data_IF_472549242289
#
_entry.id   IF_472549242289
#
_cell.length_a   1.000
_cell.length_b   1.000
_cell.length_c   1.000
_cell.angle_alpha   90.00
_cell.angle_beta   90.00
_cell.angle_gamma   90.00
#
_symmetry.space_group_name_H-M   'P 1'
#
loop_
_entity.id
_entity.type
_entity.pdbx_description
1 polymer ?
#
# COMPACT_ATOMS: atom_id res chain seq x y z
N UNK A 1 -6.57 -12.86 17.72
CA UNK A 1 -5.38 -13.78 17.38
C UNK A 1 -5.79 -15.36 17.47
N UNK A 2 -6.14 -16.32 17.86
CA UNK A 2 -6.72 -17.70 17.74
C UNK A 2 -7.58 -18.68 16.94
N UNK A 3 -7.62 -18.15 15.57
CA UNK A 3 -8.00 -18.72 14.17
C UNK A 3 -6.91 -18.63 13.21
N UNK A 4 -6.54 -19.33 12.72
CA UNK A 4 -5.99 -20.08 11.54
C UNK A 4 -3.77 -19.89 11.69
N UNK A 5 -3.75 -21.10 11.32
CA UNK A 5 -2.28 -21.23 11.45
C UNK A 5 -1.68 -20.87 9.97
N UNK A 6 -1.76 -19.34 10.37
CA UNK A 6 -0.67 -18.78 8.91
C UNK A 6 0.24 -18.13 9.41
N UNK A 7 1.16 -18.43 8.37
CA UNK A 7 2.89 -18.17 8.24
C UNK A 7 2.83 -16.66 8.45
N UNK A 8 2.11 -15.93 8.20
CA UNK A 8 2.10 -14.11 8.48
C UNK A 8 2.43 -14.25 10.03
N UNK A 9 1.23 -14.99 10.38
CA UNK A 9 0.95 -15.09 12.49
C UNK A 9 2.29 -15.66 12.79
N UNK A 10 2.77 -16.80 12.07
CA UNK A 10 4.24 -16.78 12.72
C UNK A 10 5.41 -15.79 12.77
N UNK A 11 5.74 -15.08 11.40
CA UNK A 11 6.65 -14.30 11.61
C UNK A 11 6.24 -12.95 12.24
N UNK A 12 4.88 -12.68 12.20
CA UNK A 12 4.28 -11.91 13.17
C UNK A 12 5.12 -11.81 14.96
N UNK A 13 4.68 -12.90 15.25
CA UNK A 13 5.00 -13.50 16.25
C UNK A 13 6.18 -13.32 17.04
N UNK A 14 7.19 -14.22 15.78
CA UNK A 14 8.62 -14.23 15.95
C UNK A 14 9.06 -12.63 16.04
N UNK A 15 8.77 -11.54 14.97
CA UNK A 15 9.18 -10.15 14.98
C UNK A 15 9.20 -9.52 15.94
N UNK A 16 7.96 -9.78 16.96
CA UNK A 16 7.50 -9.18 18.21
C UNK A 16 7.91 -9.09 19.32
N UNK A 17 8.60 -10.85 19.75
CA UNK A 17 9.35 -11.35 20.91
C UNK A 17 10.71 -10.99 20.21
N UNK A 18 11.53 -11.17 19.21
CA UNK A 18 12.47 -10.47 18.99
C UNK A 18 12.69 -8.94 19.14
N UNK A 19 11.26 -7.91 19.02
CA UNK A 19 11.57 -6.36 19.29
C UNK A 19 11.52 -6.34 20.82
N UNK A 20 10.75 -7.67 21.51
CA UNK A 20 10.43 -7.75 23.18
C UNK A 20 11.01 -8.14 23.97
N UNK A 21 11.77 -9.05 23.67
CA UNK A 21 13.32 -10.17 24.35
C UNK A 21 14.38 -9.66 23.96
N UNK A 22 14.37 -9.63 22.65
CA UNK A 22 16.14 -9.83 22.10
C UNK A 22 16.44 -8.31 21.85
N UNK A 23 15.53 -7.91 21.33
CA UNK A 23 16.11 -6.30 20.58
C UNK A 23 15.26 -5.05 21.87
N UNK A 24 15.23 -5.82 23.26
CA UNK A 24 14.83 -4.79 24.37
C UNK A 24 15.85 -3.31 24.60
N UNK A 25 15.43 -2.49 24.47
CA UNK A 25 16.14 -1.48 24.96
C UNK A 25 16.04 -0.85 26.51
N UNK A 26 16.88 -0.20 27.27
CA UNK A 26 16.18 0.47 28.39
C UNK A 26 16.91 1.35 28.80
N UNK A 27 18.19 1.57 28.07
CA UNK A 27 19.21 2.90 28.16
C UNK A 27 19.42 3.15 26.52
N UNK A 28 19.68 4.52 26.68
CA UNK A 28 20.21 4.91 25.26
C UNK A 28 21.53 4.43 25.00
N UNK A 29 22.25 3.94 25.32
CA UNK A 29 23.60 2.63 25.10
C UNK A 29 22.90 1.84 24.86
N UNK A 30 21.86 0.98 25.28
CA UNK A 30 21.11 -0.26 24.40
C UNK A 30 20.79 -0.14 23.25
N UNK A 31 19.90 1.40 22.80
CA UNK A 31 19.20 1.95 21.48
C UNK A 31 20.66 1.81 20.73
N UNK A 32 22.26 2.26 21.03
CA UNK A 32 23.39 2.63 20.26
C UNK A 32 23.72 1.16 19.82
N UNK A 33 23.56 0.38 20.90
CA UNK A 33 24.14 -1.08 20.53
C UNK A 33 23.06 -1.70 19.31
N UNK A 34 21.89 -1.42 19.83
CA UNK A 34 20.98 -1.91 18.58
C UNK A 34 21.01 -1.15 17.12
N UNK A 35 21.52 -0.11 17.02
CA UNK A 35 21.57 0.29 15.91
C UNK A 35 22.58 -0.03 15.18
N UNK A 36 23.76 -0.01 16.08
CA UNK A 36 24.74 -0.50 15.52
C UNK A 36 25.08 -2.08 14.97
N UNK A 37 24.32 -2.78 15.87
CA UNK A 37 24.23 -3.94 15.14
C UNK A 37 23.45 -4.37 14.09
N UNK A 38 22.14 -3.66 14.09
CA UNK A 38 21.13 -3.51 12.45
C UNK A 38 22.38 -3.17 11.95
N UNK A 39 23.46 -2.07 11.66
CA UNK A 39 24.72 -1.87 10.64
C UNK A 39 25.20 -2.90 10.55
N UNK A 40 25.46 -3.90 11.25
CA UNK A 40 26.49 -4.93 11.05
C UNK A 40 25.64 -6.03 10.12
N UNK A 41 24.68 -6.31 10.87
CA UNK A 41 23.14 -6.83 9.79
C UNK A 41 22.93 -7.09 8.27
N UNK A 42 22.52 -5.61 8.39
CA UNK A 42 21.70 -5.57 7.23
C UNK A 42 22.49 -4.81 5.76
N UNK A 43 23.73 -4.42 6.23
CA UNK A 43 24.94 -4.24 5.52
C UNK A 43 26.63 -4.73 5.14
N UNK A 44 26.73 -5.47 6.52
CA UNK A 44 27.71 -6.37 6.51
C UNK A 44 27.41 -7.84 6.04
N UNK A 45 26.66 -8.61 7.24
CA UNK A 45 26.01 -9.80 7.52
C UNK A 45 26.12 -10.18 6.45
N UNK A 46 24.35 -9.51 5.96
CA UNK A 46 23.96 -10.17 5.04
C UNK A 46 23.89 -10.43 3.42
N UNK A 47 25.08 -9.32 3.37
CA UNK A 47 25.54 -9.49 2.24
C UNK A 47 26.35 -10.38 2.18
N UNK A 48 27.81 -10.58 3.38
CA UNK A 48 28.45 -11.88 3.23
C UNK A 48 27.50 -13.40 3.31
N UNK A 49 26.44 -13.40 3.52
CA UNK A 49 25.27 -14.31 3.28
C UNK A 49 25.31 -14.39 1.87
N UNK A 50 25.06 -13.82 1.38
CA UNK A 50 24.24 -13.50 -0.33
C UNK A 50 25.42 -14.29 -0.87
N UNK A 51 26.77 -13.42 -0.88
CA UNK A 51 28.20 -13.40 -1.58
C UNK A 51 28.61 -15.19 -0.98
N UNK A 52 28.35 -15.57 0.25
CA UNK A 52 28.47 -17.03 0.35
C UNK A 52 27.58 -18.12 -0.69
N UNK A 53 26.66 -17.58 -0.82
CA UNK A 53 25.36 -18.26 -1.85
C UNK A 53 25.84 -18.56 -3.13
N UNK A 54 26.02 -16.94 -3.59
CA UNK A 54 26.15 -16.70 -4.97
C UNK A 54 27.74 -15.73 -4.99
N UNK A 55 28.77 -16.86 -4.98
CA UNK A 55 30.37 -16.27 -5.10
C UNK A 55 29.86 -15.33 -6.22
N UNK A 56 31.25 -14.51 -6.66
CA UNK A 56 31.53 -13.50 -7.71
C UNK A 56 31.79 -14.20 -9.25
N UNK A 57 32.09 -15.58 -8.91
CA UNK A 57 31.83 -16.02 -10.07
C UNK A 57 30.84 -17.41 -10.45
N UNK A 58 29.81 -17.08 -9.60
CA UNK A 58 28.81 -17.67 -10.02
C UNK A 58 28.04 -18.01 -11.17
N UNK A 59 27.78 -18.74 -12.07
CA UNK A 59 27.18 -19.05 -12.67
C UNK A 59 25.13 -19.76 -12.97
N UNK A 60 24.69 -19.32 -14.04
CA UNK A 60 23.32 -19.60 -13.78
C UNK A 60 23.32 -21.05 -14.86
N UNK A 61 21.99 -21.73 -14.74
CA UNK A 61 22.20 -23.07 -15.51
C UNK A 61 22.29 -22.94 -16.54
N UNK A 62 22.30 -21.83 -17.09
CA UNK A 62 22.60 -21.69 -18.85
C UNK A 62 24.30 -21.24 -19.09
N UNK A 63 24.81 -21.74 -18.03
CA UNK A 63 26.51 -21.10 -17.95
C UNK A 63 26.71 -19.57 -18.01
N UNK A 64 25.60 -18.41 -17.89
CA UNK A 64 25.71 -17.34 -18.12
C UNK A 64 26.58 -16.78 -16.57
N UNK A 65 27.09 -15.69 -16.75
CA UNK A 65 27.05 -15.43 -15.13
C UNK A 65 25.98 -14.47 -14.46
N UNK A 66 26.23 -14.95 -13.21
CA UNK A 66 25.13 -15.15 -12.24
C UNK A 66 24.79 -13.46 -12.20
N UNK A 67 25.75 -12.52 -11.98
CA UNK A 67 26.34 -11.54 -11.96
C UNK A 67 26.06 -10.58 -13.05
N UNK A 68 25.21 -10.53 -13.56
CA UNK A 68 25.32 -9.63 -14.63
C UNK A 68 23.98 -8.82 -14.96
N UNK A 69 24.00 -7.62 -15.74
CA UNK A 69 23.04 -6.87 -15.62
C UNK A 69 21.37 -7.44 -15.65
N UNK A 70 20.76 -7.65 -14.70
CA UNK A 70 20.34 -6.19 -14.13
C UNK A 70 20.79 -6.45 -12.82
N UNK A 71 21.52 -7.91 -12.12
CA UNK A 71 22.01 -7.80 -11.02
C UNK A 71 24.03 -7.38 -10.76
N UNK A 72 23.86 -6.52 -9.90
CA UNK A 72 25.42 -6.27 -9.66
C UNK A 72 25.77 -6.82 -8.35
N UNK A 73 27.19 -7.72 -8.26
CA UNK A 73 28.02 -8.06 -7.43
C UNK A 73 27.70 -6.68 -5.87
N UNK A 74 27.42 -7.33 -4.84
CA UNK A 74 27.64 -6.32 -3.80
C UNK A 74 29.13 -6.55 -3.14
N UNK A 75 29.22 -5.60 -2.47
CA UNK A 75 30.58 -5.39 -1.52
C UNK A 75 30.39 -5.02 0.16
N UNK A 76 30.53 -5.97 0.93
CA UNK A 76 30.07 -5.79 2.51
C UNK A 76 30.88 -5.28 3.02
N UNK A 77 30.02 -4.01 3.75
CA UNK A 77 30.32 -2.41 4.15
C UNK A 77 31.36 -2.74 5.80
N UNK A 78 32.66 -2.41 5.91
CA UNK A 78 32.74 -1.77 7.00
C UNK A 78 32.64 -0.67 8.23
N UNK A 79 32.09 -0.97 9.20
CA UNK A 79 31.80 0.06 9.98
C UNK A 79 32.53 0.60 9.98
N UNK A 80 32.73 2.35 10.34
CA UNK A 80 33.61 3.05 10.71
C UNK A 80 33.28 4.45 11.68
N UNK A 81 33.47 4.70 12.64
CA UNK A 81 33.22 5.95 13.61
C UNK A 81 33.40 7.36 12.54
N UNK A 82 34.88 6.72 12.06
CA UNK A 82 35.32 8.17 11.14
C UNK A 82 35.13 8.50 9.83
N UNK A 83 33.51 7.50 9.51
CA UNK A 83 32.46 7.83 8.27
C UNK A 83 31.82 8.66 8.98
N UNK A 84 31.28 9.45 8.56
CA UNK A 84 29.98 10.60 9.08
C UNK A 84 28.46 10.02 9.03
N UNK A 85 28.66 9.07 7.75
CA UNK A 85 27.39 8.75 6.94
C UNK A 85 27.18 7.71 7.70
N UNK A 86 28.03 6.84 7.92
CA UNK A 86 28.27 5.61 8.89
C UNK A 86 27.54 6.02 10.71
N UNK A 87 27.75 7.05 10.80
CA UNK A 87 27.64 7.80 12.49
C UNK A 87 26.30 8.50 12.41
N UNK A 88 25.80 8.82 11.43
CA UNK A 88 24.73 9.56 11.50
C UNK A 88 23.47 8.95 11.19
N UNK A 89 23.96 7.34 10.72
CA UNK A 89 23.33 6.11 10.17
C UNK A 89 22.86 5.70 12.29
N UNK A 90 23.33 5.36 12.39
CA UNK A 90 23.88 5.05 13.72
C UNK A 90 22.50 6.03 15.08
N UNK A 91 23.44 7.68 14.89
CA UNK A 91 22.69 8.30 15.07
C UNK A 91 20.92 8.15 15.58
N UNK A 92 20.38 8.32 14.22
CA UNK A 92 19.17 8.12 13.82
C UNK A 92 18.19 6.97 13.92
N UNK A 93 18.78 6.12 13.64
CA UNK A 93 18.49 4.48 14.26
C UNK A 93 18.37 4.49 15.61
N UNK A 94 19.53 4.69 16.61
CA UNK A 94 19.33 5.31 17.86
C UNK A 94 17.99 5.53 18.81
N UNK A 95 18.22 7.09 18.19
CA UNK A 95 17.32 7.81 18.66
C UNK A 95 15.77 7.65 17.93
N UNK A 96 15.38 7.18 17.49
CA UNK A 96 14.24 6.52 16.32
C UNK A 96 14.04 5.24 17.86
N UNK A 97 14.96 4.56 18.32
CA UNK A 97 14.51 3.49 18.65
C UNK A 97 14.19 3.83 20.10
N UNK A 98 15.06 4.64 20.73
CA UNK A 98 15.03 5.63 22.11
C UNK A 98 13.24 5.80 21.91
N UNK A 99 12.91 6.68 21.27
CA UNK A 99 11.34 7.61 21.25
C UNK A 99 10.54 5.64 21.06
N UNK A 100 10.69 4.85 20.53
CA UNK A 100 9.38 3.93 20.57
C UNK A 100 9.44 3.26 21.67
N UNK A 101 10.55 2.98 22.65
CA UNK A 101 10.97 2.82 23.75
C UNK A 101 10.16 3.60 24.70
N UNK A 102 10.04 4.66 24.77
CA UNK A 102 10.11 6.30 25.33
C UNK A 102 11.06 6.64 26.54
N UNK A 103 12.41 5.99 25.98
CA UNK A 103 13.89 6.17 26.56
C UNK A 103 14.43 7.76 26.39
N UNK A 104 14.55 8.36 27.09
CA UNK A 104 15.30 10.03 27.15
C UNK A 104 16.35 9.44 26.17
N UNK A 105 16.31 11.04 25.08
CA UNK A 105 17.37 10.78 24.25
C UNK A 105 17.93 11.79 25.28
N UNK A 106 19.68 11.95 24.96
CA UNK A 106 20.70 12.23 26.26
C UNK A 106 21.28 13.74 25.05
N UNK A 107 21.34 14.77 25.24
CA UNK A 107 21.86 16.08 24.19
C UNK A 107 23.28 15.04 23.96
N UNK A 108 24.23 15.05 24.29
CA UNK A 108 25.19 14.91 24.47
C UNK A 108 25.39 13.50 22.85
N UNK A 109 24.27 13.32 22.47
CA UNK A 109 24.68 12.18 21.15
C UNK A 109 24.17 12.89 19.95
N UNK A 110 23.89 14.38 20.03
CA UNK A 110 24.63 15.20 18.82
C UNK A 110 25.99 15.70 18.63
N UNK A 111 26.86 15.39 19.52
CA UNK A 111 28.52 15.52 19.68
C UNK A 111 29.31 14.28 19.00
N UNK A 112 29.55 14.41 17.75
CA UNK A 112 30.18 13.70 16.73
C UNK A 112 31.02 12.63 17.75
N UNK A 113 31.75 13.30 18.27
CA UNK A 113 32.76 12.60 19.38
C UNK A 113 32.41 11.33 19.88
N UNK A 114 31.49 11.98 21.23
CA UNK A 114 31.16 11.45 22.30
C UNK A 114 30.04 10.25 21.55
N UNK A 115 29.49 10.10 20.49
CA UNK A 115 28.66 9.32 19.76
C UNK A 115 29.79 8.16 19.03
N UNK A 116 30.60 8.61 18.88
CA UNK A 116 31.79 8.25 18.25
C UNK A 116 32.42 7.18 19.53
N UNK A 117 32.60 7.57 20.70
CA UNK A 117 32.98 7.07 22.00
C UNK A 117 31.97 6.01 22.38
N UNK A 118 30.97 6.41 22.21
CA UNK A 118 29.66 5.55 22.88
C UNK A 118 29.48 4.12 21.59
N UNK A 119 29.26 4.06 20.51
CA UNK A 119 29.64 3.13 19.59
C UNK A 119 30.90 2.53 19.78
N UNK A 120 32.01 3.31 19.94
CA UNK A 120 33.63 2.09 19.99
C UNK A 120 33.27 0.80 21.14
N UNK A 121 31.98 1.40 21.98
CA UNK A 121 32.41 0.13 23.12
C UNK A 121 31.66 -1.12 23.00
N UNK A 122 30.73 -0.83 21.58
CA UNK A 122 29.41 -1.83 21.13
C UNK A 122 30.48 -3.02 20.43
N UNK A 123 30.39 -3.94 21.45
CA UNK A 123 30.81 -5.33 20.71
C UNK A 123 29.82 -5.74 20.09
N UNK A 124 30.55 -6.36 18.76
CA UNK A 124 29.62 -7.01 16.98
C UNK A 124 30.52 -8.33 17.39
N UNK A 125 29.31 -9.56 17.29
CA UNK A 125 29.81 -10.66 16.76
C UNK A 125 30.10 -10.45 16.03
N UNK A 126 31.11 -11.60 15.53
CA UNK A 126 31.58 -12.15 13.87
C UNK A 126 30.42 -12.95 13.34
N UNK A 127 30.68 -12.51 12.10
CA UNK A 127 29.88 -13.53 11.26
C UNK A 127 30.07 -15.00 11.09
N UNK A 128 29.16 -15.67 11.10
CA UNK A 128 29.43 -16.86 10.96
C UNK A 128 28.42 -16.93 9.45
N UNK A 129 28.67 -18.29 8.08
CA UNK A 129 28.20 -18.27 7.30
C UNK A 129 27.09 -19.28 7.32
N UNK A 130 26.00 -19.42 7.08
CA UNK A 130 25.14 -20.45 7.16
C UNK A 130 24.76 -21.22 5.40
N UNK A 131 24.50 -22.35 5.99
CA UNK A 131 24.35 -23.33 5.13
C UNK A 131 22.93 -23.60 4.59
N UNK A 132 22.44 -23.92 3.33
CA UNK A 132 20.83 -24.45 3.12
C UNK A 132 20.05 -22.95 3.35
N UNK A 133 20.89 -21.62 3.57
CA UNK A 133 20.02 -20.43 3.19
C UNK A 133 19.13 -20.30 1.93
N UNK A 134 17.84 -20.42 1.60
CA UNK A 134 17.03 -20.24 0.26
C UNK A 134 17.04 -18.73 0.29
N UNK A 135 17.18 -18.66 -0.31
CA UNK A 135 17.59 -17.26 -1.62
C UNK A 135 16.67 -17.32 -2.53
N UNK A 136 15.77 -16.53 -2.64
CA UNK A 136 14.68 -16.34 -4.04
C UNK A 136 15.89 -15.94 -5.12
N UNK A 137 15.50 -16.39 -6.54
CA UNK A 137 16.04 -15.04 -7.32
C UNK A 137 14.91 -14.99 -8.47
N UNK A 138 14.16 -15.57 -8.41
CA UNK A 138 12.74 -15.33 -9.76
C UNK A 138 11.99 -14.21 -8.95
N UNK A 139 11.78 -13.28 -9.49
CA UNK A 139 10.84 -11.89 -9.78
C UNK A 139 9.22 -12.52 -9.46
N UNK A 140 9.37 -13.53 -10.25
CA UNK A 140 7.75 -14.10 -10.88
C UNK A 140 7.61 -15.22 -9.47
N UNK A 141 8.34 -15.62 -8.80
CA UNK A 141 8.13 -16.61 -7.67
C UNK A 141 7.26 -15.80 -6.54
N UNK A 142 6.04 -16.50 -6.51
CA UNK A 142 4.60 -16.22 -5.89
C UNK A 142 4.64 -17.27 -4.55
N UNK A 143 5.91 -17.50 -4.01
CA UNK A 143 6.13 -18.68 -2.53
C UNK A 143 5.76 -18.16 -1.29
N UNK A 144 4.88 -17.66 -1.24
CA UNK A 144 3.96 -18.05 0.02
C UNK A 144 4.48 -19.10 0.66
N UNK A 145 5.03 -19.10 2.04
CA UNK A 145 4.90 -20.54 2.36
C UNK A 145 3.59 -21.07 2.75
N UNK A 146 3.36 -22.24 2.32
CA UNK A 146 1.97 -22.78 2.50
C UNK A 146 1.77 -23.07 4.07
N UNK A 147 1.18 -22.82 4.89
CA UNK A 147 1.15 -23.40 6.53
C UNK A 147 1.31 -24.51 6.19
N UNK A 148 2.13 -25.18 7.24
CA UNK A 148 2.47 -26.52 7.42
C UNK A 148 1.63 -26.73 8.65
N UNK A 149 1.22 -28.29 8.70
CA UNK A 149 0.81 -28.68 10.40
C UNK A 149 1.92 -28.02 11.89
N UNK A 150 2.93 -28.33 11.23
CA UNK A 150 4.53 -27.68 12.18
C UNK A 150 4.19 -25.78 12.45
N UNK A 151 3.75 -25.54 11.73
CA UNK A 151 3.38 -24.07 12.16
C UNK A 151 2.32 -23.74 13.14
N UNK A 152 1.49 -24.49 13.48
CA UNK A 152 0.53 -24.52 14.32
C UNK A 152 0.91 -24.28 15.65
N UNK A 153 1.92 -25.61 15.74
CA UNK A 153 2.70 -26.14 17.49
C UNK A 153 3.35 -24.94 17.04
N UNK A 154 4.96 -23.95 16.62
CA UNK A 154 5.05 -23.24 16.80
C UNK A 154 4.71 -22.36 17.13
N UNK A 155 3.54 -21.27 16.02
CA UNK A 155 2.81 -20.51 16.83
C UNK A 155 2.66 -20.55 18.07
N UNK A 156 2.01 -21.62 18.61
CA UNK A 156 1.65 -21.99 20.28
C UNK A 156 2.64 -21.73 21.13
N UNK A 157 3.78 -22.15 20.32
CA UNK A 157 5.01 -22.18 21.60
C UNK A 157 5.52 -20.37 21.90
N UNK A 158 5.33 -19.95 20.55
CA UNK A 158 5.42 -18.31 20.18
C UNK A 158 4.50 -17.69 21.10
N UNK A 159 3.45 -18.15 20.99
CA UNK A 159 2.11 -17.37 22.11
C UNK A 159 2.70 -17.60 23.70
N UNK A 160 2.70 -18.91 23.92
CA UNK A 160 3.70 -19.42 24.87
C UNK A 160 4.63 -18.28 25.99
N UNK A 161 5.62 -17.88 24.66
CA UNK A 161 6.78 -17.54 24.89
C UNK A 161 6.07 -16.00 25.25
N UNK A 162 5.42 -15.42 24.37
CA UNK A 162 4.88 -14.20 24.11
C UNK A 162 3.95 -13.65 25.73
N UNK A 163 4.04 -14.32 26.66
CA UNK A 163 2.49 -14.55 27.30
C UNK A 163 3.47 -14.37 28.91
N UNK A 164 4.58 -15.24 28.55
CA UNK A 164 5.78 -15.08 29.89
C UNK A 164 6.65 -13.86 29.50
N UNK A 165 7.00 -13.55 28.15
CA UNK A 165 7.76 -11.92 28.04
C UNK A 165 6.82 -10.69 28.64
N UNK A 166 5.38 -10.88 28.35
CA UNK A 166 4.53 -10.16 28.87
C UNK A 166 4.37 -10.02 30.61
N UNK A 167 4.28 -10.94 31.09
CA UNK A 167 4.44 -11.10 32.40
C UNK A 167 5.93 -10.03 33.18
N UNK A 168 6.94 -10.07 32.05
CA UNK A 168 8.32 -9.28 32.73
C UNK A 168 8.18 -7.97 32.38
N UNK A 169 7.02 -7.67 31.43
CA UNK A 169 6.78 -5.90 31.04
C UNK A 169 6.32 -5.20 32.10
N UNK A 170 6.85 -4.19 32.43
CA UNK A 170 6.21 -3.16 33.31
C UNK A 170 4.95 -2.99 32.99
N UNK A 171 3.97 -2.75 34.29
CA UNK A 171 2.58 -2.48 34.40
C UNK A 171 2.64 -1.09 33.48
N UNK A 172 1.56 -1.02 32.10
CA UNK A 172 1.25 -0.04 31.71
C UNK A 172 2.60 0.35 30.32
N UNK A 173 3.45 -0.86 30.49
CA UNK A 173 4.61 -0.58 29.36
C UNK A 173 3.44 -0.39 27.74
N UNK A 174 3.56 0.67 27.37
CA UNK A 174 2.94 0.57 25.70
C UNK A 174 4.62 1.35 24.96
N UNK A 175 4.73 0.39 23.47
CA UNK A 175 6.05 1.33 22.85
C UNK A 175 5.00 2.41 21.74
N UNK A 176 5.27 3.52 21.75
CA UNK A 176 5.32 4.82 20.89
C UNK A 176 5.53 4.11 19.03
N UNK A 177 4.52 4.24 18.42
CA UNK A 177 4.71 3.61 17.00
C UNK A 177 5.33 5.38 16.74
N UNK A 178 6.34 5.29 15.31
CA UNK A 178 6.79 6.38 15.27
C UNK A 178 5.71 6.51 13.56
N UNK A 179 5.23 7.75 13.82
CA UNK A 179 4.34 8.76 12.40
C UNK A 179 5.28 8.93 11.53
N UNK A 180 5.49 8.67 10.16
CA UNK A 180 6.29 9.17 9.33
C UNK A 180 5.74 10.56 8.88
N UNK A 181 6.83 11.78 9.00
CA UNK A 181 6.68 13.14 9.05
C UNK A 181 8.12 13.12 8.27
N UNK A 182 7.71 13.96 6.93
CA UNK A 182 9.06 14.30 5.85
C UNK A 182 9.54 15.74 6.05
N UNK A 183 8.59 16.68 6.67
CA UNK A 183 8.52 18.21 6.94
C UNK A 183 9.15 18.22 7.93
N UNK A 184 9.59 18.08 9.09
CA UNK A 184 9.95 18.05 10.20
C UNK A 184 11.74 17.29 10.22
N UNK A 185 12.41 18.29 10.02
CA UNK A 185 14.07 18.38 9.53
C UNK A 185 14.44 17.40 11.33
N UNK A 186 14.23 17.51 12.25
CA UNK A 186 14.71 17.48 13.66
C UNK A 186 14.10 16.11 14.56
N UNK A 187 13.18 15.21 13.18
CA UNK A 187 12.44 13.74 13.85
C UNK A 187 13.61 13.51 13.75
N UNK A 188 14.54 12.96 12.98
CA UNK A 188 15.40 11.98 12.19
C UNK A 188 14.78 11.07 11.19
N UNK A 189 13.65 11.20 10.90
CA UNK A 189 12.98 9.84 9.69
C UNK A 189 13.77 10.21 8.78
N UNK A 190 13.88 10.93 7.85
CA UNK A 190 14.35 11.51 6.83
C UNK A 190 16.01 11.17 6.89
N UNK A 191 16.92 11.44 8.03
CA UNK A 191 18.01 10.78 8.55
C UNK A 191 18.12 9.46 8.53
N UNK A 192 17.35 8.75 8.70
CA UNK A 192 17.64 7.20 8.83
C UNK A 192 17.32 6.70 7.58
N UNK A 193 15.94 7.03 6.50
CA UNK A 193 15.29 6.62 5.37
C UNK A 193 16.80 7.12 4.75
N UNK A 194 17.19 8.04 4.58
CA UNK A 194 18.61 8.73 3.80
C UNK A 194 20.06 7.44 4.03
N UNK A 195 20.21 7.44 5.41
CA UNK A 195 20.91 6.46 5.97
C UNK A 195 20.43 5.01 5.75
N UNK A 196 19.71 4.13 6.03
CA UNK A 196 19.46 2.95 4.57
C UNK A 196 19.77 3.10 3.80
N UNK A 197 19.29 3.96 2.82
CA UNK A 197 19.45 4.26 1.55
C UNK A 197 20.47 4.28 0.70
N UNK A 198 21.82 4.71 1.59
CA UNK A 198 22.90 5.15 0.98
C UNK A 198 23.97 4.15 1.40
N UNK A 199 23.66 3.44 2.36
CA UNK A 199 24.66 2.15 3.07
C UNK A 199 24.43 1.11 2.10
N UNK A 200 23.19 0.71 1.36
CA UNK A 200 22.60 -0.24 0.55
C UNK A 200 23.14 0.17 -0.82
N UNK A 201 23.45 1.35 -1.30
CA UNK A 201 23.58 1.87 -1.92
C UNK A 201 24.86 1.52 -2.27
N UNK A 202 26.06 2.07 -1.55
CA UNK A 202 27.13 1.57 -1.16
C UNK A 202 27.46 -0.19 -1.56
N UNK A 203 27.05 -1.15 -0.76
CA UNK A 203 26.82 -2.39 -1.10
C UNK A 203 26.74 -2.75 -2.49
N UNK A 204 25.97 -1.75 -3.27
CA UNK A 204 25.78 -2.24 -4.79
C UNK A 204 26.54 -1.40 -6.01
N UNK A 205 27.36 -0.86 -5.46
CA UNK A 205 28.30 0.39 -6.06
C UNK A 205 27.42 1.31 -6.68
N UNK A 206 26.32 1.71 -6.47
CA UNK A 206 25.05 2.67 -6.55
C UNK A 206 25.53 4.09 -5.95
N UNK A 207 25.08 5.18 -6.97
CA UNK A 207 25.38 6.85 -6.55
C UNK A 207 24.55 7.10 -5.54
N UNK A 208 25.22 7.29 -4.65
CA UNK A 208 24.62 7.93 -3.18
C UNK A 208 23.57 9.32 -3.53
N UNK A 209 22.19 9.07 -2.70
CA UNK A 209 21.65 10.55 -3.12
C UNK A 209 21.76 11.02 -1.39
N UNK A 210 21.29 12.91 -1.78
CA UNK A 210 21.41 13.80 -0.76
C UNK A 210 20.08 13.32 0.05
N UNK A 211 19.81 13.55 1.24
CA UNK A 211 18.35 13.98 2.32
C UNK A 211 17.37 14.27 0.95
N UNK A 212 17.57 15.63 0.68
CA UNK A 212 16.83 16.32 -0.01
C UNK A 212 16.09 15.19 -1.49
N UNK A 213 16.97 14.89 -2.08
CA UNK A 213 16.49 13.80 -2.86
C UNK A 213 15.59 12.46 -2.55
N UNK A 214 16.65 12.09 -1.64
CA UNK A 214 15.57 11.15 -0.75
C UNK A 214 15.03 11.42 -0.10
N UNK A 215 14.10 12.67 0.31
CA UNK A 215 12.76 12.89 0.85
C UNK A 215 12.04 13.13 -0.26
N UNK A 216 12.34 13.54 -1.49
CA UNK A 216 11.50 13.80 -2.76
C UNK A 216 11.01 12.51 -3.24
N UNK A 217 11.88 11.23 -3.33
CA UNK A 217 11.53 10.43 -3.19
C UNK A 217 10.37 9.68 -2.55
N UNK A 218 10.69 9.37 -1.28
CA UNK A 218 10.78 8.66 -0.12
C UNK A 218 9.24 8.81 0.25
N UNK A 219 9.07 10.48 0.34
CA UNK A 219 8.07 11.29 0.55
C UNK A 219 6.92 11.49 -0.81
N UNK A 220 6.75 10.56 -1.50
CA UNK A 220 6.36 11.05 -2.67
C UNK A 220 5.98 12.26 -3.05
N UNK A 221 7.12 13.21 -2.81
CA UNK A 221 6.54 14.86 -3.33
C UNK A 221 5.71 15.24 -4.58
N UNK A 222 5.13 15.60 -4.96
CA UNK A 222 4.68 16.04 -6.61
C UNK A 222 5.35 17.36 -6.07
N UNK A 223 5.99 17.58 -6.99
CA UNK A 223 6.50 19.05 -7.23
C UNK A 223 5.47 19.73 -7.74
N UNK A 224 5.48 21.08 -6.76
CA UNK A 224 4.18 22.11 -7.55
C UNK A 224 4.92 23.75 -7.45
N UNK A 225 4.56 24.52 -8.39
CA UNK A 225 4.79 25.94 -8.23
C UNK A 225 3.82 26.88 -8.54
N UNK A 226 3.61 28.03 -7.78
CA UNK A 226 2.51 28.81 -8.01
C UNK A 226 2.12 28.88 -9.56
N UNK A 227 2.73 29.05 -10.60
CA UNK A 227 2.76 29.68 -11.59
C UNK A 227 2.22 28.68 -12.56
N UNK A 228 1.87 26.92 -12.41
CA UNK A 228 1.56 26.28 -13.28
C UNK A 228 0.29 26.44 -12.95
N UNK A 229 -0.07 26.44 -11.08
CA UNK A 229 -1.30 26.48 -10.53
C UNK A 229 -2.48 27.73 -10.82
N UNK A 230 -1.54 28.85 -10.74
CA UNK A 230 -2.08 29.88 -11.47
C UNK A 230 -2.73 29.78 -12.85
N UNK A 231 -1.92 29.26 -13.84
CA UNK A 231 -2.19 29.24 -14.86
C UNK A 231 -3.67 28.32 -15.12
N UNK A 232 -3.74 26.92 -14.56
CA UNK A 232 -4.29 26.03 -14.47
C UNK A 232 -5.81 26.36 -14.09
N UNK A 233 -5.57 27.24 -13.20
CA UNK A 233 -6.87 27.88 -12.28
C UNK A 233 -7.45 28.98 -13.41
N UNK A 234 -6.86 29.92 -14.06
CA UNK A 234 -6.67 30.59 -14.92
C UNK A 234 -7.77 29.70 -16.19
N UNK A 235 -7.34 29.41 -16.76
CA UNK A 235 -8.35 28.16 -17.69
C UNK A 235 -9.23 27.62 -17.15
N UNK A 236 -9.44 27.14 -16.11
CA UNK A 236 -10.82 26.57 -15.31
C UNK A 236 -11.81 27.40 -15.31
N UNK A 237 -11.62 28.75 -14.78
CA UNK A 237 -12.81 29.96 -14.89
C UNK A 237 -12.84 30.16 -16.40
N UNK A 238 -12.11 30.64 -16.79
CA UNK A 238 -12.66 30.63 -18.58
C UNK A 238 -13.84 29.80 -19.22
N UNK A 239 -13.38 28.06 -18.69
CA UNK A 239 -14.47 27.30 -19.03
C UNK A 239 -15.40 27.53 -18.06
N UNK A 240 -15.46 28.01 -17.17
CA UNK A 240 -16.72 28.07 -16.24
C UNK A 240 -17.84 28.97 -16.38
N UNK A 241 -17.84 30.05 -17.12
CA UNK A 241 -17.71 30.93 -18.15
C UNK A 241 -18.85 30.29 -18.89
N UNK A 242 -18.59 29.05 -19.85
CA UNK A 242 -19.47 28.49 -20.73
C UNK A 242 -20.50 27.80 -19.76
N UNK A 243 -19.98 26.88 -18.80
CA UNK A 243 -20.73 26.15 -18.23
C UNK A 243 -22.09 26.93 -17.38
N UNK A 244 -21.77 28.42 -16.70
CA UNK A 244 -22.58 29.02 -16.05
C UNK A 244 -24.24 29.84 -17.08
N UNK A 245 -23.22 30.28 -18.13
CA UNK A 245 -24.29 30.57 -19.49
C UNK A 245 -25.00 29.33 -20.00
N UNK A 246 -24.47 28.32 -19.71
CA UNK A 246 -25.28 27.31 -20.83
C UNK A 246 -25.28 26.96 -21.55
N UNK A 247 -25.82 26.14 -22.18
CA UNK A 247 -26.68 26.10 -23.87
C UNK A 247 -25.11 25.88 -24.82
N UNK A 248 -23.91 25.97 -24.32
CA UNK A 248 -23.02 25.99 -25.21
C UNK A 248 -22.89 24.25 -25.71
N UNK A 249 -22.41 24.39 -27.07
CA UNK A 249 -22.37 22.86 -27.79
C UNK A 249 -20.36 22.09 -27.51
N UNK A 250 -20.48 21.28 -27.43
CA UNK A 250 -19.32 20.63 -27.24
C UNK A 250 -18.15 21.29 -27.87
N UNK A 251 -17.94 21.75 -29.05
CA UNK A 251 -17.29 22.19 -30.17
C UNK A 251 -16.53 23.65 -29.58
N UNK A 252 -17.64 24.29 -28.39
CA UNK A 252 -17.42 25.46 -27.39
C UNK A 252 -16.36 25.20 -26.51
N UNK A 253 -16.40 24.09 -25.84
CA UNK A 253 -15.09 23.65 -24.48
C UNK A 253 -14.31 23.14 -25.01
N UNK A 254 -13.28 23.78 -24.18
CA UNK A 254 -11.59 23.22 -24.04
C UNK A 254 -10.96 22.44 -23.17
N UNK A 255 -10.65 21.28 -23.44
CA UNK A 255 -9.50 20.81 -22.62
C UNK A 255 -8.17 21.23 -22.41
N UNK A 256 -7.34 21.56 -21.61
CA UNK A 256 -6.08 22.70 -22.16
C UNK A 256 -4.99 21.73 -21.49
N UNK A 257 -4.11 20.94 -22.08
CA UNK A 257 -3.09 20.66 -21.74
C UNK A 257 -1.66 21.95 -21.78
N UNK A 258 -0.88 21.64 -21.03
CA UNK A 258 -0.09 22.80 -20.92
C UNK A 258 1.58 22.23 -20.15
N UNK A 259 2.47 22.55 -20.60
CA UNK A 259 3.86 22.31 -20.18
C UNK A 259 4.52 23.81 -20.19
N UNK A 260 4.45 24.53 -19.20
CA UNK A 260 5.67 25.91 -18.83
C UNK A 260 7.18 25.60 -18.66
N UNK A 261 7.50 24.63 -19.02
CA UNK A 261 9.06 24.39 -18.92
C UNK A 261 9.71 24.44 -20.92
N UNK A 262 8.56 24.17 -21.32
CA UNK A 262 8.57 24.07 -23.16
C UNK A 262 7.83 25.47 -23.48
N UNK A 263 7.14 26.36 -22.85
CA UNK A 263 5.97 26.89 -23.26
C UNK A 263 4.86 26.77 -24.10
N UNK A 264 4.40 24.79 -23.94
CA UNK A 264 3.57 24.58 -25.01
C UNK A 264 2.03 24.70 -24.20
N UNK A 265 1.54 24.63 -24.98
CA UNK A 265 0.15 25.00 -24.83
C UNK A 265 -0.92 23.99 -25.61
N UNK A 266 -1.65 22.83 -25.36
CA UNK A 266 -2.14 22.22 -26.46
C UNK A 266 -3.91 22.29 -25.85
N UNK A 267 -4.85 22.56 -27.00
CA UNK A 267 -5.97 22.62 -26.27
C UNK A 267 -6.95 21.32 -27.05
N UNK A 268 -7.84 20.61 -26.48
CA UNK A 268 -8.76 19.47 -27.65
C UNK A 268 -10.18 19.65 -26.70
N UNK A 269 -10.61 19.57 -27.82
CA UNK A 269 -12.19 19.65 -27.47
C UNK A 269 -12.67 18.27 -26.40
N UNK A 270 -13.73 18.14 -25.70
CA UNK A 270 -13.93 17.04 -24.57
C UNK A 270 -14.10 15.88 -25.73
N UNK A 271 -13.74 14.70 -25.06
CA UNK A 271 -14.64 13.46 -25.92
C UNK A 271 -16.22 13.23 -25.67
N UNK A 272 -17.02 13.12 -26.87
CA UNK A 272 -18.44 13.20 -26.24
C UNK A 272 -18.96 11.61 -25.57
N UNK A 273 -19.72 11.35 -24.88
CA UNK A 273 -20.08 10.31 -24.64
C UNK A 273 -20.31 9.67 -25.35
N UNK A 274 -19.81 8.24 -24.83
CA UNK A 274 -20.41 7.06 -26.05
C UNK A 274 -21.87 6.98 -25.91
N UNK A 275 -22.64 6.81 -27.12
CA UNK A 275 -24.02 6.74 -27.03
C UNK A 275 -24.61 5.18 -27.28
N UNK A 276 -25.13 4.32 -26.41
CA UNK A 276 -25.52 2.83 -26.32
C UNK A 276 -27.26 3.15 -26.71
N UNK A 277 -27.30 2.95 -27.85
CA UNK A 277 -28.74 2.21 -28.95
C UNK A 277 -29.11 0.90 -28.43
N UNK A 278 -30.95 1.13 -27.90
CA UNK A 278 -31.11 0.07 -27.94
C UNK A 278 -33.05 0.04 -28.36
N UNK A 279 -33.13 -0.45 -29.36
CA UNK A 279 -34.58 -0.21 -29.83
C UNK A 279 -34.84 0.99 -30.16
N UNK A 280 -35.80 1.56 -29.70
CA UNK A 280 -35.98 2.93 -29.40
C UNK A 280 -35.67 4.02 -28.90
N UNK A 281 -34.56 3.40 -27.46
CA UNK A 281 -34.04 3.98 -26.58
C UNK A 281 -32.82 4.12 -26.92
N UNK A 282 -32.12 5.50 -26.59
CA UNK A 282 -30.70 6.12 -26.51
C UNK A 282 -30.47 6.35 -25.07
N UNK A 283 -28.88 6.05 -24.61
CA UNK A 283 -28.54 6.28 -23.31
C UNK A 283 -27.28 6.83 -23.58
N UNK A 284 -26.20 7.29 -22.33
CA UNK A 284 -24.93 7.18 -21.89
C UNK A 284 -24.33 7.42 -20.55
N UNK A 285 -23.80 7.16 -20.28
CA UNK A 285 -22.71 7.15 -19.30
C UNK A 285 -23.38 8.47 -18.09
N UNK A 286 -23.95 9.05 -18.67
CA UNK A 286 -24.58 10.22 -17.38
C UNK A 286 -26.13 9.84 -17.20
N UNK A 287 -26.46 8.64 -17.95
CA UNK A 287 -28.22 8.77 -17.59
C UNK A 287 -28.41 7.54 -16.62
N UNK A 288 -29.22 7.72 -16.14
CA UNK A 288 -29.81 6.68 -14.41
C UNK A 288 -31.50 6.65 -14.92
N UNK A 289 -31.48 5.19 -14.12
CA UNK A 289 -33.02 5.13 -14.38
C UNK A 289 -33.52 5.36 -12.79
N UNK A 290 -34.40 5.38 -12.72
CA UNK A 290 -34.88 5.72 -11.38
C UNK A 290 -36.27 5.02 -11.68
N UNK A 291 -36.45 4.17 -10.44
CA UNK A 291 -37.76 3.48 -9.89
C UNK A 291 -37.91 3.75 -8.91
N UNK A 292 -39.26 3.82 -8.76
CA UNK A 292 -40.14 4.29 -7.37
C UNK A 292 -40.51 3.07 -7.18
N UNK A 293 -41.57 3.56 -5.84
CA UNK A 293 -42.61 2.64 -5.38
C UNK A 293 -42.32 1.74 -4.61
N UNK A 294 -40.59 1.29 -4.47
CA UNK A 294 -39.95 -0.17 -3.37
C UNK A 294 -40.24 -1.28 -4.53
N UNK A 295 -39.84 -1.52 -5.44
CA UNK A 295 -40.20 -2.49 -6.09
C UNK A 295 -39.56 -3.88 -5.81
N UNK A 296 -40.76 -4.68 -5.98
CA UNK A 296 -39.71 -6.62 -5.77
C UNK A 296 -39.25 -6.67 -6.74
N UNK A 297 -38.13 -7.98 -6.54
CA UNK A 297 -37.24 -8.34 -7.19
C UNK A 297 -37.67 -8.73 -8.75
N UNK A 298 -38.83 -9.44 -8.74
CA UNK A 298 -39.91 -10.04 -10.12
C UNK A 298 -40.18 -8.45 -10.70
N UNK A 299 -41.08 -7.39 -9.97
CA UNK A 299 -41.36 -6.06 -10.85
C UNK A 299 -40.17 -5.36 -11.53
N UNK A 300 -38.99 -5.51 -10.52
CA UNK A 300 -37.66 -5.34 -11.67
C UNK A 300 -37.09 -5.57 -12.27
N UNK A 301 -37.49 -7.25 -12.59
CA UNK A 301 -37.07 -7.75 -13.46
C UNK A 301 -38.06 -7.63 -14.84
N UNK A 302 -39.13 -7.58 -13.99
CA UNK A 302 -40.26 -7.31 -15.60
C UNK A 302 -39.89 -5.98 -16.38
N UNK A 303 -39.86 -4.60 -15.30
CA UNK A 303 -39.44 -3.76 -15.84
C UNK A 303 -38.56 -3.20 -16.85
N UNK A 304 -37.30 -4.22 -16.49
CA UNK A 304 -36.14 -4.58 -17.98
C UNK A 304 -36.66 -5.72 -19.29
N UNK A 305 -37.46 -6.76 -18.76
CA UNK A 305 -38.35 -7.41 -19.74
C UNK A 305 -39.17 -6.30 -20.33
N UNK A 306 -39.77 -5.27 -19.85
CA UNK A 306 -40.60 -4.56 -20.61
C UNK A 306 -39.99 -3.30 -21.80
N UNK A 307 -38.55 -3.34 -21.54
CA UNK A 307 -37.74 -2.69 -22.25
C UNK A 307 -36.74 -3.49 -23.12
N UNK A 308 -37.37 -4.54 -23.33
CA UNK A 308 -36.76 -5.64 -24.09
C UNK A 308 -35.31 -5.83 -23.55
N UNK A 309 -34.82 -5.98 -22.44
CA UNK A 309 -33.61 -5.77 -21.75
C UNK A 309 -33.82 -7.02 -20.54
N UNK A 310 -32.90 -8.34 -20.64
CA UNK A 310 -33.29 -9.54 -19.82
C UNK A 310 -31.88 -9.49 -18.76
N UNK A 311 -32.10 -9.15 -17.85
CA UNK A 311 -31.20 -8.71 -16.52
C UNK A 311 -31.18 -9.73 -15.71
N UNK A 312 -29.69 -10.85 -16.37
CA UNK A 312 -29.44 -12.09 -16.00
C UNK A 312 -28.48 -12.19 -14.65
N UNK A 313 -28.04 -10.96 -14.19
CA UNK A 313 -27.29 -10.50 -13.05
C UNK A 313 -27.63 -9.41 -12.24
N UNK A 314 -28.25 -8.91 -11.33
CA UNK A 314 -28.36 -8.09 -10.27
C UNK A 314 -27.43 -7.67 -9.31
N UNK A 315 -26.36 -6.61 -8.47
CA UNK A 315 -26.08 -6.55 -7.66
C UNK A 315 -26.08 -5.04 -7.12
N UNK A 316 -25.97 -5.30 -5.38
CA UNK A 316 -25.91 -4.08 -4.92
C UNK A 316 -24.33 -4.18 -4.04
N UNK A 317 -23.38 -3.15 -4.83
CA UNK A 317 -22.19 -3.45 -3.87
C UNK A 317 -21.20 -4.57 -4.60
N UNK A 318 -21.00 -5.13 -3.80
CA UNK A 318 -20.26 -6.35 -3.61
C UNK A 318 -21.25 -7.92 -3.67
N UNK A 319 -22.48 -7.66 -3.41
CA UNK A 319 -23.47 -8.37 -2.94
C UNK A 319 -24.51 -9.04 -4.35
N UNK A 320 -24.41 -10.04 -4.46
CA UNK A 320 -25.04 -10.51 -5.48
C UNK A 320 -27.16 -11.11 -5.22
N UNK A 321 -27.90 -9.98 -5.81
CA UNK A 321 -29.49 -9.59 -5.48
C UNK A 321 -30.22 -10.72 -6.30
N UNK A 322 -29.47 -10.86 -7.23
CA UNK A 322 -29.71 -12.01 -8.57
C UNK A 322 -29.37 -12.37 -9.11
N UNK A 323 -29.03 -13.88 -9.75
CA UNK A 323 -28.78 -14.11 -10.91
C UNK A 323 -29.34 -15.36 -11.56
N UNK A 324 -29.16 -15.43 -12.80
CA UNK A 324 -30.23 -16.34 -13.20
C UNK A 324 -30.01 -17.74 -13.28
N UNK A 325 -28.42 -17.92 -13.32
CA UNK A 325 -27.77 -19.16 -12.87
C UNK A 325 -27.98 -19.85 -11.51
N UNK A 326 -28.25 -19.18 -10.79
CA UNK A 326 -28.80 -20.14 -9.16
C UNK A 326 -30.11 -19.74 -9.15
N UNK A 327 -30.55 -21.27 -9.20
CA UNK A 327 -32.20 -21.77 -8.73
C UNK A 327 -32.76 -21.01 -7.61
N UNK A 328 -32.05 -20.80 -6.67
CA UNK A 328 -32.36 -20.88 -5.45
C UNK A 328 -33.17 -19.22 -5.34
N UNK A 329 -32.73 -18.36 -6.59
CA UNK A 329 -32.53 -16.61 -6.43
C UNK A 329 -33.65 -16.86 -6.52
N UNK A 330 -34.22 -17.51 -7.31
CA UNK A 330 -36.00 -17.32 -7.83
C UNK A 330 -36.94 -17.21 -6.51
N UNK A 331 -36.71 -17.91 -4.85
CA UNK A 331 -37.42 -17.78 -4.18
C UNK A 331 -37.03 -16.36 -3.45
N UNK A 332 -36.44 -15.40 -4.38
CA UNK A 332 -36.47 -13.91 -3.96
C UNK A 332 -36.89 -13.17 -4.35
N UNK A 333 -38.18 -13.61 -5.45
CA UNK A 333 -38.54 -13.03 -6.39
C UNK A 333 -39.62 -12.03 -5.91
N UNK A 334 -41.05 -12.58 -4.80
CA UNK A 334 -41.39 -11.47 -4.35
C UNK A 334 -41.16 -10.72 -3.17
N UNK A 335 -39.51 -10.98 -2.95
CA UNK A 335 -38.92 -9.96 -2.12
C UNK A 335 -39.11 -8.73 -2.63
N UNK A 336 -39.00 -7.56 -1.98
CA UNK A 336 -38.33 -6.25 -2.11
C UNK A 336 -37.24 -6.05 -1.89
N UNK A 337 -36.48 -5.36 -3.30
CA UNK A 337 -35.07 -5.17 -3.81
C UNK A 337 -34.57 -4.91 -2.63
N UNK A 338 -35.28 -3.66 -1.77
CA UNK A 338 -34.73 -2.76 -0.25
C UNK A 338 -33.94 -4.12 0.67
N UNK A 339 -34.76 -5.30 0.90
CA UNK A 339 -35.14 -6.15 1.97
C UNK A 339 -34.18 -6.99 1.93
N UNK A 340 -33.73 -7.49 0.46
CA UNK A 340 -32.78 -8.33 -0.02
C UNK A 340 -31.91 -7.89 0.40
N UNK A 341 -31.49 -6.45 -0.02
CA UNK A 341 -29.70 -5.62 0.10
C UNK A 341 -29.65 -5.39 1.49
N UNK A 342 -30.71 -5.29 1.85
CA UNK A 342 -30.99 -5.27 3.55
C UNK A 342 -29.74 -6.71 4.38
N UNK A 343 -30.15 -7.52 4.43
CA UNK A 343 -30.28 -9.34 4.48
C UNK A 343 -28.74 -9.74 4.05
N UNK A 344 -28.63 -9.33 2.34
CA UNK A 344 -27.55 -10.43 1.98
C UNK A 344 -26.26 -8.98 2.17
N UNK A 345 -26.50 -8.01 1.93
CA UNK A 345 -25.04 -7.24 2.03
C UNK A 345 -24.85 -6.86 3.44
N UNK A 346 -25.90 -7.40 4.67
CA UNK A 346 -25.66 -6.61 5.87
C UNK A 346 -25.50 -5.23 6.18
N UNK A 347 -26.45 -4.07 5.40
CA UNK A 347 -26.27 -2.67 5.46
C UNK A 347 -27.58 -2.36 5.99
N UNK A 348 -27.41 -1.32 6.75
CA UNK A 348 -28.17 -0.56 7.37
C UNK A 348 -28.75 0.70 6.48
N UNK A 349 -29.10 0.90 6.03
CA UNK A 349 -29.86 2.24 5.38
C UNK A 349 -30.37 3.38 6.72
N UNK A 350 -29.63 4.66 6.44
CA UNK A 350 -29.93 5.91 7.11
C UNK A 350 -31.36 6.42 6.59
N UNK A 351 -31.56 6.44 8.18
CA UNK A 351 -33.44 7.02 7.81
C UNK A 351 -33.46 8.12 7.11
N UNK A 352 -32.17 9.50 6.54
CA UNK A 352 -32.21 9.97 5.12
C UNK A 352 -32.07 9.52 4.18
N UNK A 353 -31.73 8.32 3.51
CA UNK A 353 -31.22 7.73 2.66
C UNK A 353 -32.78 7.11 1.88
N UNK A 354 -33.28 7.67 1.23
CA UNK A 354 -34.38 6.94 0.85
C UNK A 354 -34.11 5.97 -1.17
N UNK A 355 -33.25 6.09 -1.46
CA UNK A 355 -32.93 5.58 -2.51
C UNK A 355 -31.15 4.40 -2.36
N UNK A 356 -31.04 3.51 -2.98
CA UNK A 356 -29.66 2.79 -3.61
C UNK A 356 -29.72 2.54 -4.92
N UNK A 357 -28.01 2.25 -5.34
CA UNK A 357 -28.48 2.27 -6.58
C UNK A 357 -27.74 0.47 -6.81
N UNK A 358 -28.29 -0.14 -7.63
CA UNK A 358 -28.26 -1.45 -8.32
C UNK A 358 -27.43 -1.71 -9.50
N UNK A 359 -26.67 -2.10 -9.65
CA UNK A 359 -26.11 -2.66 -11.41
C UNK A 359 -26.07 -3.77 -11.55
N UNK A 360 -26.81 -4.04 -13.22
CA UNK A 360 -27.38 -5.01 -13.40
C UNK A 360 -26.75 -5.14 -14.79
N UNK A 361 -26.67 -6.25 -14.91
CA UNK A 361 -26.22 -6.76 -16.54
C UNK A 361 -27.19 -7.40 -16.65
N UNK A 362 -26.92 -6.82 -18.34
CA UNK A 362 -28.11 -7.30 -19.09
C UNK A 362 -28.23 -7.97 -20.78
N UNK A 363 -28.62 -8.98 -21.03
CA UNK A 363 -28.64 -9.08 -22.76
C UNK A 363 -29.79 -8.44 -23.50
N UNK A 364 -29.91 -8.28 -24.30
CA UNK A 364 -30.80 -8.32 -25.62
C UNK A 364 -31.59 -9.41 -26.08
N UNK A 365 -32.75 -9.50 -26.52
CA UNK A 365 -33.26 -10.40 -27.32
C UNK A 365 -32.45 -11.37 -28.29
N UNK A 366 -31.46 -11.05 -28.63
CA UNK A 366 -30.54 -11.50 -29.35
C UNK A 366 -29.40 -12.48 -28.82
N UNK A 367 -29.24 -12.13 -27.39
CA UNK A 367 -28.62 -12.62 -26.25
C UNK A 367 -27.16 -11.85 -26.31
N UNK A 368 -26.90 -10.65 -27.18
CA UNK A 368 -25.99 -9.84 -26.78
C UNK A 368 -25.77 -9.08 -25.56
N UNK A 369 -24.64 -8.71 -24.96
CA UNK A 369 -24.76 -7.79 -23.87
C UNK A 369 -24.49 -6.31 -24.39
N UNK A 370 -25.75 -5.74 -23.39
CA UNK A 370 -26.32 -4.30 -23.15
C UNK A 370 -25.78 -3.73 -22.03
N UNK A 371 -24.72 -2.52 -22.31
CA UNK A 371 -24.17 -1.66 -21.20
C UNK A 371 -25.45 -1.00 -20.92
N UNK A 372 -25.91 -0.89 -19.95
CA UNK A 372 -27.20 0.08 -18.87
C UNK A 372 -26.40 0.87 -18.24
N UNK A 373 -27.53 2.01 -18.26
CA UNK A 373 -27.63 3.31 -17.04
C UNK A 373 -27.69 2.91 -15.73
N UNK A 374 -27.10 3.22 -14.62
CA UNK A 374 -26.79 3.20 -13.13
C UNK A 374 -28.43 2.96 -12.80
N UNK A 375 -28.93 2.10 -12.15
CA UNK A 375 -30.51 1.88 -11.36
C UNK A 375 -30.63 2.21 -10.28
N UNK A 376 -31.80 3.41 -9.92
CA UNK A 376 -31.98 4.17 -8.42
C UNK A 376 -32.67 3.19 -8.25
N UNK A 377 -33.21 2.64 -7.20
CA UNK A 377 -34.61 2.08 -6.49
C UNK A 377 -34.44 2.80 -5.53
N UNK A 378 -35.82 4.15 -5.09
CA UNK A 378 -36.46 4.71 -4.36
C UNK A 378 -37.61 3.57 -3.56
N UNK A 379 -37.21 3.85 -2.06
CA UNK A 379 -38.14 2.50 -1.14
C UNK A 379 -38.15 3.20 -0.42
N UNK A 380 -38.44 4.90 -0.20
CA UNK A 380 -39.08 5.78 0.32
C UNK A 380 -39.60 7.60 -0.18
#
# INVERSE_FOLDING_TARGET
MMKAGDAQSRETLESVLECLEKEKCETFQDCIMWARLKFEDDFANRVMQLIYSFPEDASTSTGAPFWSAPKRFPHPLQFSTTDPSHLRFVMAASVLRAETFGIPVPDWVRNPKMLAEAVDKVVVPDFQPREGVRIETDEKSTNLSNASVDDAAIIHELIRKLERCRENLPAGFRMKSIQFEKDDDTNYHMDLIAGLANMRARNYSIPEVDKLKAKFIAGRIIPAIATSTALATGLVCLELYKVLDGGHKLEGYRNTFANLALPLFSMAEPVPPKVIKHQGMSWTVWDRWTIENNPTLRELLQWFTDKGLNAYSISFGSCLLYNCMFPQHRERMDRKVVDLARELADVEFPAYRRHFDVVAACDDDEGNDVDIPTVSIYFR
#
